data_IF_672928212660
#
_entry.id   IF_672928212660
#
_cell.length_a   1.000
_cell.length_b   1.000
_cell.length_c   1.000
_cell.angle_alpha   90.00
_cell.angle_beta   90.00
_cell.angle_gamma   90.00
#
_symmetry.space_group_name_H-M   'P 1'
#
loop_
_entity.id
_entity.type
_entity.pdbx_description
1 polymer ?
#
# COMPACT_ATOMS: atom_id res chain seq x y z
N UNK A 1 -11.00 -34.80 21.36
CA UNK A 1 -10.62 -33.83 22.01
C UNK A 1 -9.11 -33.45 22.11
N UNK A 2 -8.32 -32.64 21.21
CA UNK A 2 -6.71 -32.14 21.56
C UNK A 2 -6.28 -31.88 22.56
N UNK A 3 -5.31 -32.30 23.52
CA UNK A 3 -4.48 -31.52 24.37
C UNK A 3 -4.14 -29.92 23.97
N UNK A 4 -4.02 -28.95 24.87
CA UNK A 4 -4.11 -27.85 25.06
C UNK A 4 -2.26 -27.83 24.69
N UNK A 5 -2.22 -27.14 23.64
CA UNK A 5 -0.86 -27.02 23.68
C UNK A 5 0.20 -26.67 24.90
N UNK A 6 1.42 -27.13 25.20
CA UNK A 6 1.95 -26.74 25.93
C UNK A 6 2.16 -25.23 25.81
N UNK A 7 1.88 -24.16 26.98
CA UNK A 7 2.53 -23.10 26.92
C UNK A 7 4.08 -23.35 27.79
N UNK A 8 5.78 -23.18 26.81
CA UNK A 8 6.68 -23.48 27.46
C UNK A 8 7.00 -22.74 28.50
N UNK A 9 7.75 -23.63 29.42
CA UNK A 9 8.08 -23.00 30.93
C UNK A 9 9.11 -22.26 30.74
N UNK A 10 9.32 -21.22 31.57
CA UNK A 10 10.04 -20.14 31.90
C UNK A 10 11.37 -20.60 31.46
N UNK A 11 11.95 -21.48 31.97
CA UNK A 11 13.31 -22.21 31.49
C UNK A 11 13.74 -22.52 30.37
N UNK A 12 12.81 -22.10 28.69
CA UNK A 12 13.51 -22.54 27.84
C UNK A 12 13.23 -21.21 27.28
N UNK A 13 13.36 -20.05 27.55
CA UNK A 13 13.29 -18.71 27.34
C UNK A 13 14.92 -18.28 27.17
N UNK A 14 15.61 -19.37 26.65
CA UNK A 14 16.98 -18.68 26.16
C UNK A 14 16.99 -17.67 26.12
N UNK A 15 17.89 -16.94 27.17
CA UNK A 15 18.31 -15.63 27.21
C UNK A 15 19.12 -15.31 25.55
N UNK A 16 18.41 -14.61 24.89
CA UNK A 16 19.14 -13.96 23.86
C UNK A 16 20.70 -13.66 23.76
N UNK A 17 21.45 -14.15 24.06
CA UNK A 17 22.77 -14.25 24.04
C UNK A 17 23.37 -14.80 22.84
N UNK A 18 22.55 -14.02 21.55
CA UNK A 18 23.74 -13.76 20.26
C UNK A 18 24.24 -12.00 20.75
N UNK A 19 25.76 -12.80 20.76
CA UNK A 19 26.64 -11.29 21.40
C UNK A 19 26.45 -10.29 20.78
N UNK A 20 26.48 -8.86 21.83
CA UNK A 20 26.13 -7.57 21.26
C UNK A 20 26.14 -7.28 19.69
N UNK A 21 27.34 -8.22 18.90
CA UNK A 21 27.47 -7.77 17.81
C UNK A 21 26.10 -7.93 16.59
N UNK A 22 25.53 -9.24 16.92
CA UNK A 22 24.46 -9.68 16.38
C UNK A 22 23.37 -8.67 16.63
N UNK A 23 23.02 -8.37 17.44
CA UNK A 23 21.78 -7.38 17.58
C UNK A 23 22.04 -6.03 16.83
N UNK A 24 23.21 -5.59 16.81
CA UNK A 24 23.48 -4.10 16.25
C UNK A 24 23.73 -4.51 14.55
N UNK A 25 24.13 -5.80 14.55
CA UNK A 25 23.71 -6.16 12.45
C UNK A 25 22.47 -5.96 12.10
N UNK A 26 21.73 -6.82 13.45
CA UNK A 26 19.94 -6.36 12.95
C UNK A 26 19.68 -5.15 12.85
N UNK A 27 20.03 -4.07 14.25
CA UNK A 27 19.48 -3.23 13.79
C UNK A 27 20.51 -2.11 12.65
N UNK A 28 21.27 -2.46 12.30
CA UNK A 28 21.80 -1.73 11.42
C UNK A 28 21.18 -2.25 9.80
N UNK A 29 20.77 -3.44 9.99
CA UNK A 29 20.00 -3.87 8.74
C UNK A 29 18.39 -3.34 8.69
N UNK A 30 18.14 -3.08 9.85
CA UNK A 30 16.87 -2.54 10.09
C UNK A 30 16.71 -0.95 9.62
N UNK A 31 17.60 -0.35 10.06
CA UNK A 31 17.62 1.06 9.65
C UNK A 31 18.38 0.97 7.75
N UNK A 32 18.94 0.36 7.10
CA UNK A 32 18.90 0.23 6.03
C UNK A 32 17.70 -0.25 5.26
N UNK A 33 16.49 -1.34 5.94
CA UNK A 33 15.39 -1.29 5.39
C UNK A 33 14.14 -0.73 5.31
N UNK A 34 14.50 0.35 7.08
CA UNK A 34 13.68 1.64 6.67
C UNK A 34 14.42 2.53 5.48
N UNK A 35 15.23 3.05 5.42
CA UNK A 35 16.08 3.99 4.10
C UNK A 35 15.28 3.21 3.17
N UNK A 36 15.51 1.98 2.43
CA UNK A 36 15.30 2.07 1.07
C UNK A 36 13.37 1.44 1.16
N UNK A 37 12.94 1.30 2.11
CA UNK A 37 11.20 1.38 2.09
C UNK A 37 10.91 3.05 1.82
N UNK A 38 11.86 3.84 2.38
CA UNK A 38 11.35 5.25 2.36
C UNK A 38 11.50 5.66 0.70
N UNK A 39 13.11 5.37 0.57
CA UNK A 39 13.32 5.56 -1.44
C UNK A 39 12.18 4.86 -2.43
N UNK A 40 12.31 3.61 -1.82
CA UNK A 40 10.81 2.88 -2.79
C UNK A 40 9.61 3.68 -2.72
N UNK A 41 9.11 3.83 -1.75
CA UNK A 41 8.15 4.81 -1.73
C UNK A 41 8.09 5.82 -2.31
N UNK A 42 8.99 6.83 -1.86
CA UNK A 42 8.67 7.99 -2.52
C UNK A 42 9.47 8.02 -4.30
N UNK A 43 10.55 7.13 -4.40
CA UNK A 43 10.71 6.64 -6.09
C UNK A 43 8.93 6.72 -6.49
N UNK A 44 8.47 5.69 -6.09
CA UNK A 44 7.15 5.16 -6.75
C UNK A 44 6.09 6.32 -6.98
N UNK A 45 6.08 7.11 -5.80
CA UNK A 45 5.46 8.62 -5.83
C UNK A 45 6.05 9.04 -6.97
N UNK A 46 7.39 9.43 -7.21
CA UNK A 46 7.60 10.06 -8.19
C UNK A 46 7.53 9.77 -9.65
N UNK A 47 7.18 8.26 -9.65
CA UNK A 47 6.89 7.53 -10.75
C UNK A 47 5.55 8.28 -11.55
N UNK A 48 4.74 8.16 -10.37
CA UNK A 48 3.05 7.84 -10.74
C UNK A 48 3.29 9.91 -11.23
N UNK A 49 3.79 10.47 -10.57
CA UNK A 49 3.37 11.64 -10.72
C UNK A 49 4.41 11.74 -12.42
N UNK A 50 5.37 11.56 -12.63
CA UNK A 50 5.93 11.24 -14.14
C UNK A 50 4.87 10.73 -14.98
N UNK A 51 4.37 9.56 -15.02
CA UNK A 51 3.20 9.24 -15.58
C UNK A 51 1.93 10.24 -15.94
N UNK A 52 1.53 10.66 -14.97
CA UNK A 52 0.37 11.87 -14.62
C UNK A 52 0.87 12.78 -15.79
N UNK A 53 2.10 13.33 -15.64
CA UNK A 53 2.81 14.34 -16.61
C UNK A 53 2.98 13.96 -17.41
N UNK A 54 3.06 12.90 -18.47
CA UNK A 54 3.31 12.35 -19.92
C UNK A 54 1.66 12.22 -19.94
N UNK A 55 0.80 12.11 -19.51
CA UNK A 55 -0.79 11.50 -20.05
C UNK A 55 -1.51 12.75 -19.66
N UNK A 56 -0.94 14.05 -18.82
CA UNK A 56 -1.72 15.15 -18.78
C UNK A 56 -1.25 16.28 -19.33
N UNK A 57 0.15 16.61 -19.32
CA UNK A 57 0.97 17.59 -19.30
C UNK A 57 0.98 18.19 -18.07
N UNK A 58 0.37 17.96 -16.98
CA UNK A 58 0.23 19.15 -15.63
C UNK A 58 0.65 17.85 -14.32
N UNK A 59 1.36 18.75 -13.92
CA UNK A 59 1.86 18.00 -12.54
C UNK A 59 1.57 18.93 -11.39
N UNK A 60 0.26 18.53 -10.33
CA UNK A 60 -0.42 19.17 -9.59
C UNK A 60 -1.49 18.10 -8.49
N UNK A 61 -1.00 17.30 -8.61
CA UNK A 61 -1.98 15.88 -7.57
C UNK A 61 -3.32 15.28 -9.37
N UNK A 62 -3.65 14.25 -8.86
CA UNK A 62 -4.46 13.54 -10.49
C UNK A 62 -5.95 14.13 -10.27
N UNK A 63 -6.69 14.83 -9.41
CA UNK A 63 -7.49 15.44 -9.54
C UNK A 63 -7.21 16.55 -10.40
N UNK A 64 -6.47 17.59 -9.79
CA UNK A 64 -6.25 18.86 -10.52
C UNK A 64 -6.13 18.77 -12.09
N UNK A 65 -4.97 17.65 -12.44
CA UNK A 65 -4.42 16.98 -13.78
C UNK A 65 -5.66 16.81 -14.37
N UNK A 66 -6.79 15.68 -13.80
CA UNK A 66 -7.62 15.16 -14.58
C UNK A 66 -8.95 16.37 -14.93
N UNK A 67 -8.67 17.87 -13.84
CA UNK A 67 -9.41 19.20 -14.49
C UNK A 67 -8.82 19.64 -15.65
N UNK A 68 -7.78 20.06 -15.50
CA UNK A 68 -6.95 20.05 -16.62
C UNK A 68 -7.07 19.87 -18.14
N UNK A 69 -8.09 18.64 -18.34
CA UNK A 69 -7.98 18.19 -19.39
C UNK A 69 -9.66 17.75 -20.34
N UNK A 70 -9.86 17.72 -21.24
CA UNK A 70 -11.36 17.45 -21.92
C UNK A 70 -12.00 16.01 -21.00
N UNK A 71 -12.82 15.64 -21.12
CA UNK A 71 -14.29 14.83 -20.86
C UNK A 71 -13.29 13.51 -21.38
N UNK A 72 -13.49 13.29 -22.81
CA UNK A 72 -12.81 12.85 -23.71
C UNK A 72 -11.74 12.15 -23.30
N UNK A 73 -10.67 13.24 -23.18
CA UNK A 73 -9.00 13.05 -22.82
C UNK A 73 -9.13 11.92 -22.02
N UNK A 74 -10.21 12.59 -20.36
CA UNK A 74 -10.36 11.61 -19.19
C UNK A 74 -10.66 10.13 -19.54
N UNK A 75 -11.24 9.96 -20.51
CA UNK A 75 -12.41 8.59 -20.80
C UNK A 75 -11.14 7.62 -21.43
N UNK A 76 -10.40 8.56 -22.34
CA UNK A 76 -9.18 7.50 -22.87
C UNK A 76 -8.31 7.59 -22.34
N UNK A 77 -7.75 7.78 -21.52
CA UNK A 77 -7.08 7.98 -20.61
C UNK A 77 -6.81 6.74 -19.60
N UNK A 78 -8.22 6.66 -19.00
CA UNK A 78 -8.49 5.53 -18.35
C UNK A 78 -8.81 3.95 -19.16
N UNK A 79 -9.03 4.23 -20.35
CA UNK A 79 -9.10 3.07 -20.88
C UNK A 79 -7.61 2.57 -21.43
N UNK A 80 -6.75 3.38 -22.20
CA UNK A 80 -5.67 2.98 -22.54
C UNK A 80 -4.62 2.53 -21.21
N UNK A 81 -4.99 3.36 -20.60
CA UNK A 81 -4.28 2.90 -19.00
C UNK A 81 -4.35 1.89 -18.57
N UNK A 82 -6.04 1.22 -18.28
CA UNK A 82 -6.36 0.24 -18.12
C UNK A 82 -5.96 -1.16 -19.15
N UNK A 83 -5.43 -1.05 -20.26
CA UNK A 83 -5.60 -1.60 -21.20
C UNK A 83 -3.96 -2.14 -21.24
N UNK A 84 -2.71 -0.86 -20.98
CA UNK A 84 -1.89 -1.12 -21.18
C UNK A 84 -1.13 -1.81 -19.59
N UNK A 85 -1.59 -1.43 -18.44
CA UNK A 85 -2.01 -1.81 -17.09
C UNK A 85 -2.20 -3.37 -17.66
N UNK A 86 -3.26 -3.61 -17.97
CA UNK A 86 -3.43 -5.20 -18.54
C UNK A 86 -2.40 -5.73 -19.32
N UNK A 87 -1.78 -5.26 -20.28
CA UNK A 87 -1.06 -6.13 -21.30
C UNK A 87 0.36 -6.36 -20.19
N UNK A 88 0.58 -4.98 -19.64
CA UNK A 88 2.09 -5.15 -19.09
C UNK A 88 2.14 -6.35 -17.87
N UNK A 89 1.00 -6.62 -17.71
CA UNK A 89 0.68 -7.83 -16.35
C UNK A 89 0.38 -8.67 -17.11
N UNK A 90 -0.37 -8.81 -18.15
CA UNK A 90 -0.29 -10.48 -18.77
C UNK A 90 0.87 -11.19 -19.54
N UNK A 91 1.68 -9.85 -20.24
CA UNK A 91 3.25 -10.36 -20.25
C UNK A 91 4.31 -10.70 -19.73
N UNK A 92 3.82 -9.96 -18.59
CA UNK A 92 5.33 -9.78 -16.98
C UNK A 92 4.38 -11.01 -16.39
N UNK A 93 3.13 -11.98 -16.41
CA UNK A 93 3.49 -12.81 -15.46
C UNK A 93 3.38 -13.91 -16.49
N UNK A 94 3.16 -13.87 -17.71
CA UNK A 94 4.64 -14.58 -18.62
C UNK A 94 5.53 -15.03 -18.68
N UNK A 95 6.17 -13.81 -18.21
CA UNK A 95 7.79 -13.81 -18.56
C UNK A 95 8.20 -14.68 -17.06
N UNK A 96 7.56 -13.93 -15.89
CA UNK A 96 7.58 -14.26 -14.30
C UNK A 96 7.57 -16.19 -14.20
N UNK A 97 6.44 -16.39 -15.31
CA UNK A 97 6.45 -18.12 -14.84
C UNK A 97 7.20 -18.85 -15.45
N UNK A 98 8.33 -18.24 -16.42
CA UNK A 98 9.80 -19.14 -16.67
C UNK A 98 10.99 -18.60 -16.17
N UNK A 99 10.34 -18.02 -15.20
CA UNK A 99 11.56 -17.92 -14.36
C UNK A 99 11.33 -19.11 -12.92
N UNK A 100 12.60 -19.18 -12.40
CA UNK A 100 12.77 -20.37 -11.08
C UNK A 100 11.83 -19.74 -10.41
N UNK A 101 11.36 -19.10 -9.74
CA UNK A 101 10.75 -18.91 -8.89
C UNK A 101 9.04 -19.21 -9.46
N UNK A 102 8.66 -19.19 -10.44
CA UNK A 102 7.51 -19.23 -11.53
C UNK A 102 6.48 -17.82 -11.14
N UNK A 103 5.79 -18.32 -11.64
CA UNK A 103 4.71 -16.85 -11.87
C UNK A 103 3.83 -16.84 -10.48
N UNK A 104 4.55 -17.56 -9.70
CA UNK A 104 3.54 -17.02 -7.71
C UNK A 104 3.97 -15.97 -7.48
N UNK A 105 2.58 -15.48 -6.80
CA UNK A 105 3.00 -14.26 -5.93
C UNK A 105 2.33 -14.06 -4.91
N UNK A 106 3.42 -14.06 -3.92
CA UNK A 106 3.43 -13.66 -2.84
C UNK A 106 3.24 -12.18 -2.54
N UNK A 107 1.71 -12.13 -1.72
CA UNK A 107 1.76 -10.73 -1.27
C UNK A 107 2.97 -10.58 -0.09
N UNK A 108 3.18 -8.79 0.48
CA UNK A 108 3.83 -8.77 1.38
C UNK A 108 2.88 -9.01 2.78
N UNK A 109 1.49 -9.12 2.89
CA UNK A 109 0.67 -9.60 3.84
C UNK A 109 0.74 -11.12 4.21
N UNK A 110 1.02 -11.75 2.81
CA UNK A 110 0.77 -13.46 3.19
C UNK A 110 2.23 -13.69 3.34
N UNK A 111 3.46 -13.20 3.07
CA UNK A 111 4.95 -13.17 3.27
C UNK A 111 4.99 -12.78 4.50
N UNK A 112 4.42 -12.28 5.58
CA UNK A 112 4.42 -11.21 6.72
C UNK A 112 3.55 -12.47 7.74
N UNK A 113 2.88 -13.25 7.61
CA UNK A 113 1.85 -14.10 8.32
C UNK A 113 2.36 -15.73 8.07
N UNK A 114 2.77 -15.86 6.67
CA UNK A 114 3.67 -17.34 6.83
C UNK A 114 4.82 -17.42 7.47
N UNK A 115 5.64 -16.26 7.53
CA UNK A 115 7.19 -16.21 7.92
C UNK A 115 8.06 -16.49 6.79
N UNK A 116 7.32 -16.15 5.61
CA UNK A 116 8.41 -16.21 4.41
C UNK A 116 8.69 -14.86 3.95
N UNK A 117 10.16 -14.55 4.07
CA UNK A 117 11.02 -13.20 3.51
C UNK A 117 11.03 -13.23 2.05
N UNK A 118 10.76 -14.34 1.14
CA UNK A 118 11.17 -14.11 -0.08
C UNK A 118 10.05 -13.43 -0.79
N UNK A 119 10.02 -12.48 -1.61
CA UNK A 119 9.00 -11.89 -2.39
C UNK A 119 9.50 -12.67 -3.97
N UNK A 120 8.71 -12.26 -4.53
CA UNK A 120 8.96 -12.83 -6.14
C UNK A 120 9.38 -11.74 -6.85
N UNK A 121 10.52 -11.39 -6.99
CA UNK A 121 11.26 -10.25 -7.81
C UNK A 121 10.57 -10.12 -9.04
N UNK A 122 10.09 -10.75 -10.28
CA UNK A 122 9.52 -10.44 -11.33
C UNK A 122 7.94 -10.43 -11.16
N UNK A 123 7.43 -11.26 -10.12
CA UNK A 123 5.86 -10.51 -10.05
C UNK A 123 5.68 -9.56 -9.69
N UNK A 124 6.27 -8.97 -8.21
CA UNK A 124 6.54 -8.08 -7.70
C UNK A 124 6.67 -6.86 -8.86
N UNK A 125 7.66 -6.43 -9.56
CA UNK A 125 8.14 -5.79 -10.52
C UNK A 125 6.92 -5.31 -11.25
N UNK A 126 6.39 -6.48 -11.90
CA UNK A 126 5.56 -6.40 -13.12
C UNK A 126 3.90 -5.58 -13.01
N UNK A 127 3.74 -6.76 -11.25
CA UNK A 127 2.52 -5.91 -10.79
C UNK A 127 2.67 -4.38 -10.45
N UNK A 128 3.88 -4.06 -9.77
CA UNK A 128 3.96 -2.38 -9.52
C UNK A 128 4.00 -1.92 -10.73
N UNK A 129 4.43 -2.21 -11.58
CA UNK A 129 4.68 -1.08 -12.78
C UNK A 129 3.03 -1.48 -13.46
N UNK A 130 2.23 -2.36 -13.62
CA UNK A 130 0.97 -2.54 -13.75
C UNK A 130 0.78 -1.49 -13.26
N UNK A 131 0.15 -1.19 -11.65
CA UNK A 131 -0.11 -0.33 -10.87
C UNK A 131 0.00 1.06 -11.02
N UNK A 132 1.30 1.11 -11.58
CA UNK A 132 1.88 2.32 -11.83
C UNK A 132 1.24 3.21 -13.31
N UNK A 133 1.35 2.24 -14.21
CA UNK A 133 0.36 2.61 -15.20
C UNK A 133 -1.00 3.05 -15.17
N UNK A 134 -1.68 1.69 -14.27
CA UNK A 134 -3.14 2.29 -13.43
C UNK A 134 -3.19 3.58 -13.30
N UNK A 135 -2.58 3.78 -11.72
CA UNK A 135 -2.63 4.79 -11.45
C UNK A 135 -2.31 6.38 -11.65
N UNK A 136 -1.29 6.25 -12.69
CA UNK A 136 -0.85 7.81 -13.52
C UNK A 136 -1.76 7.79 -14.39
N UNK A 137 -2.43 6.78 -14.99
CA UNK A 137 -3.69 7.35 -16.11
C UNK A 137 -4.91 7.67 -15.48
N UNK A 138 -5.09 7.72 -14.15
CA UNK A 138 -6.61 7.70 -12.99
C UNK A 138 -7.28 7.05 -12.86
N UNK A 139 -7.12 5.52 -12.68
CA UNK A 139 -7.67 4.64 -12.15
C UNK A 139 -7.93 4.76 -10.66
N UNK A 140 -9.17 5.17 -10.23
CA UNK A 140 -9.78 5.26 -8.99
C UNK A 140 -9.08 4.42 -7.68
N UNK A 141 -8.13 4.13 -7.64
CA UNK A 141 -7.49 3.14 -6.70
C UNK A 141 -6.27 3.16 -6.08
N UNK A 142 -6.11 3.07 -4.53
CA UNK A 142 -5.23 3.37 -4.03
C UNK A 142 -3.76 2.96 -4.22
N UNK A 143 -2.84 4.12 -4.06
CA UNK A 143 -1.34 3.79 -4.94
C UNK A 143 -0.29 3.07 -3.68
N UNK A 144 -0.91 2.67 -2.39
CA UNK A 144 -1.07 2.32 -1.02
C UNK A 144 0.12 1.10 -0.81
N UNK A 145 -0.82 0.25 -1.60
CA UNK A 145 -0.62 -1.48 -1.91
C UNK A 145 0.74 -1.73 -2.37
N UNK A 146 0.67 -0.64 -3.90
CA UNK A 146 2.27 -1.08 -4.47
C UNK A 146 3.45 -0.39 -3.92
N UNK A 147 3.15 0.60 -3.23
CA UNK A 147 4.35 1.62 -2.28
C UNK A 147 5.00 0.53 -1.36
N UNK A 148 3.83 -0.54 -0.67
CA UNK A 148 4.31 -1.14 0.99
C UNK A 148 4.82 -2.30 -0.01
N UNK A 149 3.94 -2.77 -1.03
CA UNK A 149 5.04 -4.33 -1.63
C UNK A 149 6.33 -3.87 -2.08
N UNK A 150 6.94 -2.47 -2.72
CA UNK A 150 7.99 -2.36 -3.02
C UNK A 150 9.09 -2.34 -2.37
N UNK A 151 8.45 -1.57 -0.75
CA UNK A 151 9.20 -0.97 0.33
C UNK A 151 9.62 -2.78 1.32
N UNK A 152 8.49 -3.49 0.73
CA UNK A 152 8.68 -5.14 1.48
C UNK A 152 10.00 -5.85 0.69
N UNK A 153 9.55 -5.63 -0.93
CA UNK A 153 10.58 -6.44 -1.46
C UNK A 153 12.04 -5.88 -1.46
N UNK A 154 12.26 -4.66 -1.62
CA UNK A 154 13.68 -3.83 -1.12
C UNK A 154 14.28 -4.32 0.03
N UNK A 155 13.58 -4.82 1.37
CA UNK A 155 13.58 -5.36 2.25
C UNK A 155 13.88 -6.54 2.12
N UNK A 156 13.25 -7.38 1.36
CA UNK A 156 13.32 -8.99 1.05
C UNK A 156 14.65 -9.53 0.61
N UNK A 157 15.04 -8.15 -0.57
CA UNK A 157 16.52 -8.53 -1.10
C UNK A 157 17.35 -7.92 -0.49
N UNK A 158 17.50 -7.16 0.35
CA UNK A 158 18.04 -6.56 1.20
C UNK A 158 18.96 -7.93 2.26
N UNK A 159 18.09 -8.40 3.08
CA UNK A 159 17.77 -9.87 3.46
C UNK A 159 18.56 -10.91 3.10
N UNK A 160 18.56 -11.52 1.52
CA UNK A 160 19.37 -12.25 1.37
C UNK A 160 20.57 -12.55 1.01
N UNK A 161 21.70 -10.68 0.78
CA UNK A 161 22.66 -10.72 1.01
C UNK A 161 23.37 -10.50 2.65
N UNK A 162 22.25 -10.89 3.48
CA UNK A 162 22.36 -10.39 4.58
C UNK A 162 23.16 -11.36 5.61
N UNK A 163 24.54 -12.00 6.59
CA UNK A 163 24.54 -13.23 7.53
C UNK A 163 23.59 -12.82 8.29
N UNK A 164 22.66 -13.47 8.06
CA UNK A 164 20.76 -13.22 9.22
C UNK A 164 20.28 -15.00 9.09
N UNK A 165 19.83 -15.34 10.14
CA UNK A 165 18.93 -16.63 10.12
C UNK A 165 17.52 -16.21 9.47
N UNK A 166 16.85 -17.14 8.83
CA UNK A 166 15.36 -16.99 8.69
C UNK A 166 14.49 -16.07 8.97
N UNK A 167 14.96 -16.20 10.83
CA UNK A 167 13.75 -15.27 11.89
C UNK A 167 14.47 -14.06 11.42
N UNK A 168 15.20 -13.95 11.78
CA UNK A 168 15.91 -12.36 11.52
C UNK A 168 15.50 -11.45 10.08
N UNK A 169 15.62 -12.84 8.86
CA UNK A 169 15.00 -12.09 7.53
C UNK A 169 14.03 -11.88 7.40
N UNK A 170 13.16 -12.46 7.84
CA UNK A 170 11.21 -12.39 8.17
C UNK A 170 11.61 -11.01 9.50
N UNK A 171 11.73 -11.19 9.92
CA UNK A 171 12.03 -9.30 10.85
C UNK A 171 12.46 -8.49 9.56
N UNK A 172 13.63 -8.65 9.13
CA UNK A 172 14.20 -7.31 7.86
C UNK A 172 12.79 -7.16 6.71
N UNK A 173 12.58 -8.30 6.18
CA UNK A 173 11.00 -8.12 5.64
C UNK A 173 9.70 -7.30 6.37
N UNK A 174 9.74 -7.58 7.61
CA UNK A 174 8.41 -6.97 8.45
C UNK A 174 8.94 -5.41 8.67
N UNK A 175 10.32 -5.13 8.78
CA UNK A 175 10.51 -3.50 8.76
C UNK A 175 10.63 -2.77 7.66
N UNK A 176 10.64 -3.83 6.61
CA UNK A 176 10.23 -3.14 4.92
C UNK A 176 8.60 -2.78 5.20
N UNK A 177 7.74 -3.68 5.36
CA UNK A 177 6.28 -3.50 5.25
C UNK A 177 5.90 -2.26 6.47
N UNK A 178 6.47 -1.95 7.85
CA UNK A 178 6.11 -1.30 8.97
C UNK A 178 6.80 0.18 8.24
N UNK A 179 7.91 0.09 7.18
CA UNK A 179 8.55 1.43 6.86
C UNK A 179 7.44 1.96 5.73
N UNK A 180 7.43 0.54 4.62
CA UNK A 180 6.79 1.33 3.71
C UNK A 180 4.69 2.03 3.94
N UNK A 181 4.37 1.60 4.73
CA UNK A 181 3.46 2.14 5.20
C UNK A 181 3.74 3.21 6.30
N UNK A 182 4.13 3.00 6.78
CA UNK A 182 5.15 4.59 7.98
C UNK A 182 4.73 6.12 7.08
N UNK A 183 5.63 5.34 5.49
CA UNK A 183 6.13 6.42 4.39
C UNK A 183 4.36 6.99 3.93
N UNK A 184 3.73 5.52 3.42
CA UNK A 184 2.76 5.97 2.43
C UNK A 184 1.79 6.65 3.18
N UNK A 185 1.81 6.40 4.44
CA UNK A 185 0.67 7.73 5.28
C UNK A 185 1.20 8.83 6.63
N UNK A 186 2.75 8.63 6.23
CA UNK A 186 2.93 9.72 6.85
C UNK A 186 2.87 9.77 8.43
N UNK A 187 2.62 8.14 8.86
CA UNK A 187 2.19 7.70 10.01
C UNK A 187 3.47 6.29 10.67
N UNK A 188 4.35 6.58 11.51
CA UNK A 188 5.39 5.34 11.37
C UNK A 188 4.49 4.57 12.71
N UNK A 189 4.43 5.18 13.81
CA UNK A 189 3.70 4.27 14.44
C UNK A 189 2.34 3.51 14.18
N UNK A 190 1.71 3.81 13.30
CA UNK A 190 0.75 2.99 12.50
C UNK A 190 1.26 2.16 11.75
N UNK A 191 2.40 2.03 10.83
CA UNK A 191 3.50 1.25 10.54
C UNK A 191 3.10 0.12 11.34
N UNK A 192 4.17 0.43 12.23
CA UNK A 192 4.06 -0.42 13.82
C UNK A 192 3.28 -1.64 14.15
N UNK A 193 2.30 -0.92 14.06
CA UNK A 193 1.12 -1.37 14.89
C UNK A 193 0.42 -1.97 13.69
N UNK A 194 0.35 -2.06 12.53
CA UNK A 194 -0.23 -2.77 11.67
C UNK A 194 0.24 -3.68 11.57
N UNK A 195 2.02 -3.97 11.30
CA UNK A 195 2.97 -5.24 11.18
C UNK A 195 2.71 -6.05 12.40
N UNK A 196 2.92 -5.36 13.39
CA UNK A 196 2.31 -6.09 14.64
C UNK A 196 1.46 -7.11 14.67
N UNK A 197 0.21 -6.48 14.02
CA UNK A 197 -1.15 -6.88 14.31
C UNK A 197 -1.31 -7.87 13.05
N UNK A 198 -0.79 -7.92 11.90
CA UNK A 198 -0.91 -8.74 10.77
C UNK A 198 0.40 -10.03 11.35
N UNK A 199 1.11 -9.62 12.33
CA UNK A 199 2.05 -11.06 12.40
C UNK A 199 1.75 -11.36 13.55
N UNK A 200 0.69 -11.05 14.26
CA UNK A 200 0.17 -11.78 15.57
C UNK A 200 0.73 -13.35 16.26
N UNK A 201 1.22 -14.19 15.42
CA UNK A 201 1.46 -15.54 15.64
C UNK A 201 3.26 -15.53 15.59
N UNK A 202 3.95 -15.02 14.77
CA UNK A 202 4.98 -15.04 14.40
C UNK A 202 5.98 -14.37 15.56
N UNK A 203 5.67 -13.19 15.84
CA UNK A 203 6.59 -12.35 16.46
C UNK A 203 7.61 -12.60 18.06
N UNK A 204 8.31 -12.49 17.78
CA UNK A 204 9.34 -13.01 19.25
C UNK A 204 9.36 -11.31 19.67
N UNK A 205 9.44 -11.49 20.73
CA UNK A 205 9.49 -9.46 21.13
C UNK A 205 10.76 -8.48 20.82
N UNK A 206 11.73 -9.41 20.33
CA UNK A 206 13.30 -9.23 19.76
C UNK A 206 12.80 -8.35 18.33
N UNK A 207 11.87 -8.17 18.13
CA UNK A 207 11.49 -7.49 16.69
C UNK A 207 11.05 -6.84 16.27
N UNK A 208 10.28 -5.88 17.59
CA UNK A 208 9.57 -4.81 17.99
C UNK A 208 10.74 -3.94 17.79
N UNK A 209 11.50 -4.02 18.42
CA UNK A 209 12.89 -2.96 18.42
C UNK A 209 13.38 -2.77 16.79
N UNK A 210 13.54 -3.80 15.85
CA UNK A 210 14.07 -3.48 14.68
C UNK A 210 12.85 -2.91 13.70
N UNK A 211 11.64 -2.98 13.84
CA UNK A 211 10.63 -2.59 13.42
C UNK A 211 10.02 -1.25 13.61
N UNK A 212 10.38 -0.90 14.91
CA UNK A 212 10.92 0.82 15.33
C UNK A 212 11.96 1.62 14.71
N UNK A 213 12.54 0.66 14.84
CA UNK A 213 14.11 1.35 14.31
C UNK A 213 13.45 1.57 12.45
N UNK A 214 13.05 0.82 11.74
CA UNK A 214 12.83 1.20 10.46
C UNK A 214 11.91 1.91 10.12
N UNK A 215 10.90 2.08 10.52
CA UNK A 215 9.61 3.21 10.63
C UNK A 215 10.30 4.18 11.06
N UNK A 216 10.89 4.39 12.22
CA UNK A 216 11.57 5.79 12.97
C UNK A 216 12.74 6.43 11.42
N UNK A 217 13.44 5.61 11.16
CA UNK A 217 14.41 5.88 10.42
C UNK A 217 13.75 6.22 8.50
N UNK A 218 12.69 5.60 8.37
CA UNK A 218 12.09 5.68 7.11
C UNK A 218 11.31 7.15 6.93
N UNK A 219 10.53 7.45 7.81
CA UNK A 219 10.00 8.45 8.26
C UNK A 219 10.71 10.08 8.58
N UNK A 220 11.98 9.81 9.84
CA UNK A 220 12.95 10.87 9.58
C UNK A 220 13.53 11.03 8.40
N UNK A 221 13.83 10.19 7.36
CA UNK A 221 14.13 10.48 6.17
C UNK A 221 13.11 11.23 4.97
N UNK A 222 11.81 11.17 5.08
CA UNK A 222 10.82 11.47 4.42
C UNK A 222 10.65 12.79 4.99
N UNK A 223 10.71 12.72 6.55
CA UNK A 223 10.66 14.08 6.99
C UNK A 223 11.79 15.47 6.68
N UNK A 224 12.88 14.70 6.19
CA UNK A 224 13.81 15.68 5.75
C UNK A 224 13.66 15.44 4.54
N UNK A 225 13.30 14.71 3.78
CA UNK A 225 13.96 15.20 1.76
C UNK A 225 12.15 15.81 1.68
N UNK A 226 11.42 15.37 1.86
CA UNK A 226 10.02 16.54 1.78
C UNK A 226 9.35 16.99 3.07
N UNK A 227 9.30 18.14 2.45
CA UNK A 227 8.29 19.14 3.76
C UNK A 227 7.13 18.18 4.07
N UNK A 228 6.87 17.61 5.23
CA UNK A 228 6.12 16.69 5.67
C UNK A 228 4.47 17.74 6.12
N UNK A 229 3.73 17.05 4.90
CA UNK A 229 2.18 18.28 4.52
C UNK A 229 1.83 17.27 5.63
N UNK A 230 0.41 17.52 6.47
CA UNK A 230 -0.59 16.15 6.97
C UNK A 230 -1.21 15.39 5.83
N UNK A 231 -1.48 14.48 5.79
CA UNK A 231 -2.31 14.18 4.95
C UNK A 231 -3.63 14.42 4.47
N UNK A 232 -4.38 15.45 5.86
CA UNK A 232 -5.52 15.77 6.43
C UNK A 232 -5.17 17.04 6.72
N UNK A 233 -5.67 18.23 6.40
CA UNK A 233 -5.68 19.32 7.16
C UNK A 233 -7.35 19.56 7.76
N UNK A 234 -6.89 19.25 9.09
CA UNK A 234 -8.32 19.22 9.87
C UNK A 234 -8.87 20.51 10.52
N UNK A 235 -9.95 20.93 10.35
CA UNK A 235 -10.26 22.24 11.12
C UNK A 235 -10.54 22.34 12.34
N UNK A 236 -10.24 23.02 12.78
CA UNK A 236 -10.64 23.26 14.91
C UNK A 236 -11.51 22.83 14.83
N UNK A 237 -12.01 21.63 15.46
CA UNK A 237 -13.50 21.35 15.83
C UNK A 237 -13.78 21.78 17.62
N UNK A 238 -14.00 21.87 18.00
CA UNK A 238 -14.29 21.94 19.51
C UNK A 238 -15.54 20.69 19.43
N UNK A 239 -14.77 19.94 21.13
CA UNK A 239 -16.19 18.94 21.24
C UNK A 239 -16.85 19.09 22.11
N UNK A 240 -18.09 18.78 21.67
CA UNK A 240 -19.19 19.14 22.71
C UNK A 240 -19.64 17.96 22.64
N UNK A 241 -20.52 17.82 23.74
CA UNK A 241 -20.99 16.66 23.96
C UNK A 241 -22.33 15.98 23.14
N UNK A 242 -22.65 16.64 22.08
CA UNK A 242 -23.71 16.44 21.31
C UNK A 242 -22.45 15.49 19.80
N UNK A 243 -21.19 16.02 19.96
CA UNK A 243 -20.33 15.56 19.09
C UNK A 243 -20.07 13.81 19.39
N UNK A 244 -20.18 13.21 20.38
CA UNK A 244 -20.12 11.44 20.80
C UNK A 244 -21.35 11.05 19.84
N UNK A 245 -22.74 11.48 20.09
CA UNK A 245 -23.70 11.02 19.63
C UNK A 245 -23.70 11.08 17.96
N UNK A 246 -23.47 11.77 17.23
CA UNK A 246 -22.71 12.04 15.68
C UNK A 246 -21.41 11.00 15.49
N UNK A 247 -20.45 11.36 16.13
CA UNK A 247 -19.75 9.93 15.73
C UNK A 247 -20.31 8.66 15.52
N UNK A 248 -21.04 8.54 16.90
CA UNK A 248 -21.52 6.67 17.27
C UNK A 248 -22.61 6.44 16.09
N UNK A 249 -23.34 7.47 15.41
CA UNK A 249 -24.21 7.09 14.59
C UNK A 249 -23.46 7.03 13.11
N UNK A 250 -22.37 7.96 12.99
CA UNK A 250 -21.61 7.87 11.64
C UNK A 250 -20.64 6.82 11.82
N UNK A 251 -19.79 5.88 13.12
CA UNK A 251 -19.91 4.86 13.01
C UNK A 251 -20.89 3.39 12.60
N UNK A 252 -22.11 3.77 13.14
CA UNK A 252 -23.30 2.42 12.66
C UNK A 252 -23.21 2.76 11.36
N UNK A 253 -23.32 3.89 10.40
CA UNK A 253 -23.88 3.89 9.09
C UNK A 253 -22.36 3.64 8.28
N UNK A 254 -21.28 4.10 9.17
CA UNK A 254 -20.01 3.88 8.55
C UNK A 254 -19.97 2.27 8.03
N UNK A 255 -20.43 1.44 9.04
CA UNK A 255 -19.53 -0.01 9.62
C UNK A 255 -20.71 -0.90 8.05
N UNK A 256 -22.38 -0.29 8.39
CA UNK A 256 -23.32 -0.54 6.91
C UNK A 256 -22.49 -0.17 6.06
N UNK A 257 -22.01 1.14 5.93
CA UNK A 257 -21.64 1.38 3.87
C UNK A 257 -20.39 -0.30 3.60
N UNK A 258 -19.25 -0.05 4.65
CA UNK A 258 -18.13 -0.95 4.76
C UNK A 258 -18.60 -2.19 4.40
N UNK A 259 -19.66 -2.74 4.60
CA UNK A 259 -20.41 -4.14 4.79
C UNK A 259 -20.68 -3.99 3.19
N UNK A 260 -21.73 -3.03 2.66
CA UNK A 260 -22.15 -3.04 1.27
C UNK A 260 -21.21 -3.07 0.00
N UNK A 261 -19.92 -1.94 0.62
CA UNK A 261 -18.87 -2.31 -0.22
C UNK A 261 -18.07 -3.29 -0.47
N UNK A 262 -17.72 -4.27 0.65
CA UNK A 262 -17.48 -5.02 0.02
C UNK A 262 -17.93 -6.43 -0.54
N UNK A 263 -19.35 -6.45 0.11
CA UNK A 263 -19.73 -7.21 -0.72
C UNK A 263 -20.02 -6.96 -2.55
N UNK A 264 -20.14 -5.24 -2.46
CA UNK A 264 -20.44 -4.73 -4.17
C UNK A 264 -19.18 -5.47 -4.50
N UNK A 265 -17.81 -4.96 -3.88
CA UNK A 265 -17.21 -5.23 -4.51
C UNK A 265 -16.03 -7.31 -4.83
N UNK A 266 -17.41 -7.69 -4.05
CA UNK A 266 -16.74 -9.34 -4.13
C UNK A 266 -17.81 -9.84 -5.44
N UNK A 267 -18.71 -8.89 -5.47
CA UNK A 267 -20.03 -9.11 -7.18
C UNK A 267 -19.01 -8.92 -8.22
N UNK A 268 -18.64 -7.69 -8.11
CA UNK A 268 -17.56 -7.07 -9.08
C UNK A 268 -16.65 -7.72 -9.67
N UNK A 269 -15.79 -8.74 -8.20
CA UNK A 269 -14.64 -9.52 -8.61
C UNK A 269 -15.00 -10.83 -9.28
N UNK A 270 -16.72 -11.46 -8.90
CA UNK A 270 -16.97 -12.31 -9.74
C UNK A 270 -17.55 -12.26 -11.00
N UNK A 271 -17.97 -10.94 -11.11
CA UNK A 271 -18.27 -10.29 -12.79
C UNK A 271 -17.11 -10.44 -13.61
N UNK A 272 -16.42 -10.32 -13.07
CA UNK A 272 -14.89 -9.32 -13.93
C UNK A 272 -13.78 -10.28 -13.99
N UNK A 273 -14.55 -11.75 -13.02
CA UNK A 273 -13.11 -12.47 -13.13
C UNK A 273 -14.12 -13.73 -13.94
N UNK A 274 -14.98 -13.86 -14.41
CA UNK A 274 -15.60 -14.62 -15.89
C UNK A 274 -14.62 -13.40 -17.49
N UNK A 275 -14.16 -12.84 -17.36
CA UNK A 275 -13.12 -12.40 -18.54
C UNK A 275 -11.82 -12.97 -18.27
N UNK A 276 -11.45 -13.80 -18.90
CA UNK A 276 -10.21 -14.47 -18.96
C UNK A 276 -8.95 -13.91 -19.46
N UNK A 277 -9.04 -12.99 -20.06
CA UNK A 277 -7.97 -12.34 -20.77
C UNK A 277 -8.01 -11.19 -19.91
N UNK A 278 -6.86 -10.99 -19.28
CA UNK A 278 -6.22 -9.69 -18.09
C UNK A 278 -6.18 -8.83 -19.33
N UNK A 279 -5.69 -8.16 -20.31
CA UNK A 279 -5.47 -7.06 -20.58
C UNK A 279 -6.85 -6.41 -21.25
N UNK A 280 -8.07 -7.14 -21.39
CA UNK A 280 -9.19 -7.17 -21.73
C UNK A 280 -10.17 -6.58 -20.48
N UNK A 281 -9.59 -7.21 -19.50
CA UNK A 281 -10.47 -7.04 -18.11
C UNK A 281 -10.08 -5.34 -17.58
N UNK A 282 -8.82 -5.53 -17.00
CA UNK A 282 -8.29 -4.04 -16.92
C UNK A 282 -8.65 -2.91 -17.92
N UNK A 283 -8.87 -3.18 -19.38
CA UNK A 283 -8.82 -2.10 -19.94
C UNK A 283 -10.50 -1.64 -20.15
N UNK A 284 -11.28 -2.78 -19.76
CA UNK A 284 -12.63 -2.62 -19.60
C UNK A 284 -12.89 -1.97 -18.09
N UNK A 285 -12.58 -2.12 -17.17
CA UNK A 285 -12.40 -1.44 -16.08
C UNK A 285 -11.62 -0.17 -16.16
N UNK A 286 -10.56 0.06 -16.91
CA UNK A 286 -10.28 1.42 -16.99
C UNK A 286 -11.21 2.50 -18.18
N UNK A 287 -11.84 2.16 -19.01
CA UNK A 287 -13.11 2.27 -20.12
C UNK A 287 -14.25 3.01 -18.90
N UNK A 288 -14.68 2.06 -17.56
CA UNK A 288 -16.09 2.55 -16.98
C UNK A 288 -15.54 3.34 -16.39
N UNK A 289 -14.21 3.29 -15.39
CA UNK A 289 -13.35 4.79 -14.47
C UNK A 289 -13.35 5.38 -15.44
N UNK A 290 -13.09 5.89 -16.66
CA UNK A 290 -12.74 6.90 -17.32
C UNK A 290 -13.85 7.36 -18.02
N UNK A 291 -15.07 7.00 -18.32
CA UNK A 291 -16.38 6.94 -18.61
C UNK A 291 -16.98 7.77 -17.39
N UNK A 292 -16.63 7.54 -15.91
CA UNK A 292 -17.19 7.70 -14.87
C UNK A 292 -16.43 9.65 -14.66
N UNK A 293 -14.62 9.44 -14.57
CA UNK A 293 -14.17 10.32 -14.42
C UNK A 293 -14.66 11.59 -15.96
N UNK A 294 -14.83 11.13 -16.80
CA UNK A 294 -14.99 12.27 -18.05
C UNK A 294 -16.70 13.03 -17.36
N UNK A 295 -17.41 12.83 -16.36
CA UNK A 295 -18.41 13.39 -15.66
C UNK A 295 -18.41 13.86 -14.52
N UNK A 296 -17.43 13.22 -13.48
CA UNK A 296 -16.77 13.44 -12.25
C UNK A 296 -15.57 13.34 -12.07
N UNK A 297 -14.48 14.51 -12.53
CA UNK A 297 -13.22 14.74 -12.40
C UNK A 297 -12.39 13.96 -11.00
N UNK A 298 -13.21 13.68 -9.85
CA UNK A 298 -12.57 13.87 -8.58
C UNK A 298 -12.68 12.19 -8.38
N UNK A 299 -13.52 11.63 -9.51
CA UNK A 299 -12.93 10.21 -9.16
C UNK A 299 -11.83 9.75 -9.35
N UNK A 300 -10.51 10.49 -9.98
CA UNK A 300 -9.46 10.30 -10.51
C UNK A 300 -8.74 10.51 -9.51
N UNK A 301 -8.14 8.90 -9.03
CA UNK A 301 -6.98 8.32 -7.92
C UNK A 301 -7.43 8.19 -6.68
N UNK A 302 -7.28 8.42 -5.50
CA UNK A 302 -7.50 7.58 -4.16
C UNK A 302 -8.38 8.27 -3.59
N UNK A 303 -8.88 9.60 -3.77
CA UNK A 303 -9.75 9.93 -2.79
C UNK A 303 -9.25 11.65 -1.84
N UNK A 304 -8.54 11.48 -1.76
CA UNK A 304 -7.87 12.16 -0.85
C UNK A 304 -8.02 13.86 -0.97
N UNK A 305 -8.25 14.06 -2.18
CA UNK A 305 -8.32 15.87 -2.51
C UNK A 305 -9.87 15.45 -1.80
N UNK A 306 -10.66 14.48 -2.55
CA UNK A 306 -12.26 14.83 -1.89
C UNK A 306 -12.14 15.13 -0.70
N UNK A 307 -11.46 14.02 0.36
CA UNK A 307 -11.68 13.87 1.07
C UNK A 307 -11.30 15.04 2.56
N UNK A 308 -10.24 16.03 1.51
CA UNK A 308 -10.09 16.86 2.07
C UNK A 308 -10.50 18.20 2.46
N UNK A 309 -11.65 18.11 1.35
CA UNK A 309 -12.57 19.46 1.00
C UNK A 309 -13.57 19.10 1.64
N UNK A 310 -14.01 17.60 1.54
CA UNK A 310 -15.34 17.41 2.73
C UNK A 310 -14.87 17.83 4.02
N UNK A 311 -13.71 17.73 4.62
CA UNK A 311 -12.80 18.11 6.44
C UNK A 311 -13.22 19.75 6.14
N UNK A 312 -13.24 19.99 5.39
CA UNK A 312 -12.88 21.74 4.89
C UNK A 312 -14.22 22.23 5.26
N UNK A 313 -15.14 21.45 4.57
CA UNK A 313 -16.44 22.13 4.62
C UNK A 313 -16.84 22.05 3.35
N UNK A 314 -16.14 22.73 1.92
CA UNK A 314 -16.13 23.50 1.04
C UNK A 314 -16.63 22.24 -0.41
N UNK A 315 -17.29 21.22 0.55
CA UNK A 315 -18.61 20.26 -0.83
C UNK A 315 -19.74 20.70 -0.55
N UNK A 316 -20.30 20.92 -1.90
CA UNK A 316 -21.37 20.77 -2.29
C UNK A 316 -22.65 19.56 -2.36
N UNK A 317 -23.38 19.02 -1.13
CA UNK A 317 -23.73 17.77 -0.52
C UNK A 317 -24.11 16.88 -1.90
N UNK A 318 -24.25 17.55 -3.08
CA UNK A 318 -24.72 16.60 -4.17
C UNK A 318 -23.72 15.82 -4.82
N UNK A 319 -22.16 16.32 -4.68
CA UNK A 319 -20.96 15.65 -4.53
C UNK A 319 -21.48 14.29 -3.78
N UNK A 320 -21.61 14.32 -2.62
CA UNK A 320 -21.78 12.76 -1.79
C UNK A 320 -22.38 11.88 -2.61
N UNK A 321 -23.39 12.34 -3.11
CA UNK A 321 -24.17 11.55 -3.84
C UNK A 321 -23.55 10.53 -4.91
N UNK A 322 -22.67 10.86 -5.75
CA UNK A 322 -22.10 10.80 -6.77
C UNK A 322 -21.42 9.54 -6.62
#
# INVERSE_FOLDING_TARGET
>A
MEAPERIPAPSEWHPFIGGAARTVKLWLAAVLAGLLGAAATQGFRTLIKGVEWLATGHMGGLVAAAESITPLHRALLGAFGGLGAGLVLHWGLRWAARGPDGAEHVDYIEAAREGHYLLNDRTTLMRSISALLSVGTGASIGKEGPMVQLSAWFASWLARFLPLTDDERNAILVCGIASGIGCAYHAPIAGVVFVLELALGFFARHTIAPVLIAAGTSSALIYWLVEPQPLYVMPTVALVPTSLGVAIAAGVISGGLGWAFIEMLERARKIFGRIDSLPFRLGLGGVIAGLIAAAVPDVWGNGYSVVSEVLQGNVAWHWVAV
#
